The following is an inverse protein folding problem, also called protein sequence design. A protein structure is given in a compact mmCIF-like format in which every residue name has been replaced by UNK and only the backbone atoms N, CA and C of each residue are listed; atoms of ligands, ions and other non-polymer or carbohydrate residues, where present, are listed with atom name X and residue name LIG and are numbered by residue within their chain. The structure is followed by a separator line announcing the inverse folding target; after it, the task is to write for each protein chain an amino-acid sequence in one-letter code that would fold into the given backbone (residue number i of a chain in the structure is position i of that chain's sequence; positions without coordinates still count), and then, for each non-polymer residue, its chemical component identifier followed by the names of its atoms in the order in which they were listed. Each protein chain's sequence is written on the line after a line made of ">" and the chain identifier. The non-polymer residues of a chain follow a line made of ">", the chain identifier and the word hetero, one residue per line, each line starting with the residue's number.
data_IF_588246602490
#
_entry.id   IF_588246602490
#
_cell.length_a   1.000
_cell.length_b   1.000
_cell.length_c   1.000
_cell.angle_alpha   90.00
_cell.angle_beta   90.00
_cell.angle_gamma   90.00
#
_symmetry.space_group_name_H-M   'P 1'
#
loop_
_entity.id
_entity.type
_entity.pdbx_description
1 polymer ?
#
# COMPACT_ATOMS: atom_id res chain seq x y z
N UNK A 1 -8.99 2.58 3.99
CA UNK A 1 -9.68 2.17 2.61
C UNK A 1 -8.82 0.68 2.02
N UNK A 2 -10.01 -0.05 1.13
CA UNK A 2 -9.15 -1.36 0.05
C UNK A 2 -8.90 -0.83 -1.02
N UNK A 3 -7.55 -0.59 -1.72
CA UNK A 3 -6.96 -0.48 -2.89
C UNK A 3 -7.39 -1.95 -3.75
N UNK A 4 -6.32 -2.95 -2.86
CA UNK A 4 -6.10 -3.90 -3.80
C UNK A 4 -6.65 -5.17 -3.23
N UNK A 5 -7.41 -6.12 -3.40
CA UNK A 5 -7.87 -7.44 -3.10
C UNK A 5 -7.58 -8.52 -4.46
N UNK A 6 -6.56 -9.82 -3.81
CA UNK A 6 -6.80 -10.89 -4.26
C UNK A 6 -7.43 -11.95 -4.35
N UNK A 7 -8.30 -12.84 -4.22
CA UNK A 7 -8.68 -13.75 -3.34
C UNK A 7 -9.56 -15.07 -4.51
N UNK A 8 -10.14 -15.81 -3.46
CA UNK A 8 -10.81 -16.80 -4.43
C UNK A 8 -11.75 -17.56 -3.46
N UNK A 9 -12.70 -17.14 -4.63
CA UNK A 9 -13.89 -17.47 -3.79
C UNK A 9 -14.98 -18.39 -4.38
N UNK A 10 -15.71 -19.34 -3.27
CA UNK A 10 -16.69 -20.03 -3.77
C UNK A 10 -17.53 -19.93 -4.98
N UNK A 11 -17.70 -20.45 -5.92
CA UNK A 11 -18.39 -20.30 -7.52
C UNK A 11 -18.93 -21.59 -8.48
N UNK A 12 -19.61 -22.44 -7.97
CA UNK A 12 -19.97 -23.62 -9.36
C UNK A 12 -20.51 -23.05 -10.61
N UNK A 13 -19.48 -22.91 -11.53
CA UNK A 13 -19.62 -22.26 -13.08
C UNK A 13 -19.05 -23.24 -13.59
N UNK A 14 -19.79 -22.76 -15.35
CA UNK A 14 -18.73 -23.93 -16.61
C UNK A 14 -17.86 -22.56 -16.54
N UNK A 15 -16.56 -23.42 -16.71
CA UNK A 15 -14.99 -22.53 -17.07
C UNK A 15 -15.29 -21.67 -17.79
N UNK A 16 -14.77 -20.18 -17.18
CA UNK A 16 -14.84 -19.16 -18.05
C UNK A 16 -13.86 -19.44 -18.98
N UNK A 17 -14.04 -18.58 -20.43
CA UNK A 17 -13.73 -19.10 -22.06
C UNK A 17 -12.24 -18.35 -22.05
N UNK A 18 -11.43 -18.94 -21.44
CA UNK A 18 -10.34 -17.81 -21.27
C UNK A 18 -8.85 -19.46 -21.68
N UNK A 19 -8.06 -18.69 -22.43
CA UNK A 19 -6.83 -19.59 -22.91
C UNK A 19 -6.13 -20.65 -21.65
N UNK A 20 -5.28 -21.55 -22.12
CA UNK A 20 -4.39 -21.62 -20.96
C UNK A 20 -3.19 -21.60 -21.48
N UNK A 21 -2.27 -21.80 -20.74
CA UNK A 21 -0.79 -22.01 -20.45
C UNK A 21 -0.05 -23.40 -20.31
N UNK A 22 0.22 -24.15 -20.77
CA UNK A 22 0.26 -25.47 -20.87
C UNK A 22 1.87 -25.79 -20.50
N UNK A 23 2.27 -26.33 -19.63
CA UNK A 23 4.27 -27.22 -19.63
C UNK A 23 3.46 -28.72 -20.57
N UNK A 24 4.37 -28.59 -21.43
CA UNK A 24 4.31 -30.21 -22.33
C UNK A 24 5.61 -30.66 -22.05
N UNK A 25 5.65 -32.05 -21.51
CA UNK A 25 6.94 -32.64 -21.47
C UNK A 25 7.23 -33.24 -22.79
N UNK A 26 8.75 -33.68 -22.66
CA UNK A 26 9.41 -34.36 -24.08
C UNK A 26 8.60 -35.37 -24.86
N UNK A 27 7.51 -36.06 -24.34
CA UNK A 27 6.84 -37.29 -24.91
C UNK A 27 5.47 -36.46 -25.32
N UNK A 28 5.32 -35.12 -25.12
CA UNK A 28 3.63 -34.91 -25.59
C UNK A 28 2.94 -34.53 -24.16
N UNK A 29 3.26 -35.07 -22.91
CA UNK A 29 2.02 -35.65 -21.86
C UNK A 29 2.02 -33.83 -21.42
N UNK A 30 0.79 -32.78 -20.70
CA UNK A 30 0.86 -32.18 -20.18
C UNK A 30 1.40 -32.35 -18.47
N UNK A 31 2.46 -31.40 -18.25
CA UNK A 31 3.15 -31.48 -16.77
C UNK A 31 2.15 -30.62 -16.04
N UNK A 32 1.79 -29.59 -16.46
CA UNK A 32 0.54 -28.41 -15.47
C UNK A 32 -0.25 -27.62 -16.58
N UNK A 33 -1.45 -27.12 -16.05
CA UNK A 33 -2.24 -26.25 -16.67
C UNK A 33 -2.28 -25.25 -15.81
N UNK A 34 -1.87 -23.99 -16.17
CA UNK A 34 -3.03 -22.60 -15.74
C UNK A 34 -3.85 -22.06 -16.89
N UNK A 35 -5.49 -21.84 -16.32
CA UNK A 35 -5.70 -20.97 -16.80
C UNK A 35 -5.36 -19.61 -17.06
N UNK A 36 -5.43 -18.74 -18.27
CA UNK A 36 -5.64 -17.40 -18.48
C UNK A 36 -6.25 -16.38 -18.03
N UNK A 37 -6.53 -15.33 -17.14
CA UNK A 37 -6.77 -14.39 -16.83
C UNK A 37 -7.75 -13.72 -17.87
N UNK A 38 -9.38 -13.45 -18.04
CA UNK A 38 -9.78 -12.84 -18.20
C UNK A 38 -9.64 -11.54 -17.57
N UNK A 39 -10.14 -10.46 -17.84
CA UNK A 39 -10.40 -8.93 -17.86
C UNK A 39 -11.82 -8.67 -18.20
N UNK A 40 -12.50 -8.49 -16.72
CA UNK A 40 -14.21 -8.00 -16.59
C UNK A 40 -13.51 -6.13 -16.54
N UNK A 41 -14.52 -5.48 -17.27
CA UNK A 41 -14.64 -4.10 -17.16
C UNK A 41 -15.64 -3.77 -16.61
N UNK A 42 -15.75 -3.12 -15.53
CA UNK A 42 -16.36 -2.48 -14.83
C UNK A 42 -17.12 -1.22 -14.84
N UNK A 43 -17.52 -0.44 -13.86
CA UNK A 43 -17.85 1.18 -14.13
C UNK A 43 -16.35 1.78 -15.01
N UNK A 44 -16.68 3.18 -15.52
CA UNK A 44 -15.56 4.05 -15.90
C UNK A 44 -14.45 3.25 -16.17
N UNK A 45 -14.24 2.04 -17.01
CA UNK A 45 -13.33 1.48 -17.56
C UNK A 45 -12.24 0.96 -16.55
N UNK A 46 -12.66 0.70 -15.64
CA UNK A 46 -11.66 -0.26 -14.51
C UNK A 46 -11.79 -1.76 -14.66
N UNK A 47 -10.91 -2.22 -14.25
CA UNK A 47 -10.80 -3.81 -14.71
C UNK A 47 -10.71 -4.91 -13.58
N UNK A 48 -10.86 -5.63 -13.46
CA UNK A 48 -10.83 -6.56 -12.49
C UNK A 48 -10.23 -7.85 -13.43
N UNK A 49 -9.02 -8.45 -13.07
CA UNK A 49 -8.41 -10.17 -13.58
C UNK A 49 -9.46 -11.13 -12.79
N UNK A 50 -9.84 -12.09 -13.62
CA UNK A 50 -10.81 -13.40 -13.20
C UNK A 50 -10.41 -14.30 -13.72
N UNK A 51 -10.58 -15.64 -13.02
CA UNK A 51 -10.37 -16.73 -14.00
C UNK A 51 -11.19 -17.88 -12.72
N UNK A 52 -11.52 -19.32 -13.82
CA UNK A 52 -12.02 -20.15 -13.21
C UNK A 52 -10.69 -20.87 -12.24
N UNK A 53 -10.95 -21.86 -11.36
CA UNK A 53 -10.23 -22.60 -10.39
C UNK A 53 -10.68 -23.61 -9.88
N UNK A 54 -10.11 -24.57 -9.65
CA UNK A 54 -10.88 -26.44 -9.21
C UNK A 54 -11.35 -26.37 -10.07
N UNK A 55 -11.86 -27.85 -9.84
CA UNK A 55 -12.89 -29.01 -10.38
C UNK A 55 -14.18 -29.35 -9.62
N UNK A 56 -15.19 -29.87 -9.98
CA UNK A 56 -16.07 -30.70 -9.35
C UNK A 56 -16.04 -31.68 -10.01
N UNK A 57 -15.17 -32.46 -10.90
CA UNK A 57 -14.87 -33.63 -11.75
C UNK A 57 -15.89 -33.80 -12.70
N UNK A 58 -17.00 -32.97 -12.79
CA UNK A 58 -18.39 -33.12 -13.77
C UNK A 58 -18.13 -31.98 -14.77
N UNK A 59 -16.81 -31.34 -15.27
CA UNK A 59 -16.78 -30.32 -15.56
C UNK A 59 -16.59 -28.98 -15.87
N UNK A 60 -17.23 -28.46 -14.32
CA UNK A 60 -17.37 -27.10 -13.91
C UNK A 60 -15.98 -26.55 -12.72
N UNK A 61 -16.33 -25.52 -12.64
CA UNK A 61 -14.48 -25.01 -11.80
C UNK A 61 -16.15 -24.79 -10.61
N UNK A 62 -14.96 -24.73 -9.50
CA UNK A 62 -15.57 -24.87 -7.99
C UNK A 62 -15.39 -23.50 -7.71
N UNK A 63 -14.53 -22.52 -8.02
CA UNK A 63 -13.59 -21.21 -7.27
C UNK A 63 -13.43 -20.13 -8.84
N UNK A 64 -13.80 -19.22 -8.14
CA UNK A 64 -13.50 -18.17 -8.62
C UNK A 64 -12.15 -17.15 -8.37
N UNK A 65 -11.55 -16.92 -9.08
CA UNK A 65 -10.68 -16.20 -8.23
C UNK A 65 -10.55 -14.96 -9.12
N UNK A 66 -10.29 -13.82 -8.16
CA UNK A 66 -10.30 -12.40 -8.50
C UNK A 66 -8.84 -11.74 -8.31
N UNK A 67 -8.83 -10.72 -8.99
CA UNK A 67 -7.59 -10.16 -8.77
C UNK A 67 -7.55 -8.78 -9.49
N UNK A 68 -7.98 -7.08 -8.47
CA UNK A 68 -7.57 -6.05 -8.99
C UNK A 68 -8.14 -5.16 -7.73
N UNK A 69 -8.52 -3.96 -8.18
CA UNK A 69 -8.86 -2.71 -7.16
C UNK A 69 -10.58 -2.71 -6.91
N UNK A 70 -11.22 -3.57 -5.78
CA UNK A 70 -12.21 -3.27 -6.00
C UNK A 70 -12.95 -1.41 -5.79
N UNK A 71 -12.67 -0.79 -5.57
CA UNK A 71 -13.62 0.57 -4.95
C UNK A 71 -13.45 0.86 -5.97
N UNK A 72 -12.16 0.87 -6.93
CA UNK A 72 -12.33 1.66 -8.42
C UNK A 72 -13.27 1.11 -9.49
N UNK A 73 -13.10 -0.69 -9.36
CA UNK A 73 -14.02 -1.50 -10.48
C UNK A 73 -15.96 -0.60 -9.96
N UNK A 74 -16.10 -0.69 -8.42
CA UNK A 74 -17.75 -0.40 -8.03
C UNK A 74 -17.95 1.42 -8.45
N UNK A 75 -16.77 2.21 -8.47
CA UNK A 75 -17.11 3.44 -7.99
C UNK A 75 -16.11 4.91 -8.92
N UNK A 76 -15.27 3.66 -10.07
CA UNK A 76 -14.49 4.69 -11.05
C UNK A 76 -13.19 5.18 -10.47
N UNK A 77 -12.92 5.04 -9.33
CA UNK A 77 -11.33 5.80 -8.57
C UNK A 77 -11.22 5.15 -7.42
N UNK A 78 -10.00 5.63 -6.93
CA UNK A 78 -9.54 4.96 -5.98
C UNK A 78 -8.78 6.30 -5.20
N UNK A 79 -9.22 7.39 -4.89
CA UNK A 79 -9.13 8.53 -3.99
C UNK A 79 -9.54 8.13 -3.01
N UNK A 80 -10.32 7.39 -2.51
CA UNK A 80 -11.01 7.19 -1.38
C UNK A 80 -11.96 5.61 -1.58
N UNK A 81 -12.54 5.48 -0.60
CA UNK A 81 -13.37 3.84 -0.56
C UNK A 81 -13.14 3.61 1.03
N UNK A 82 -14.10 2.15 1.15
CA UNK A 82 -14.19 1.85 1.84
C UNK A 82 -13.14 0.92 2.87
N UNK A 83 -13.03 0.62 4.03
CA UNK A 83 -12.77 -0.49 4.95
C UNK A 83 -13.43 -1.75 4.69
N UNK A 84 -14.83 -1.70 4.16
CA UNK A 84 -15.49 -2.63 4.59
C UNK A 84 -15.44 -4.18 3.74
N UNK A 85 -14.04 -4.84 4.06
CA UNK A 85 -13.59 -6.11 2.69
C UNK A 85 -15.28 -6.87 2.74
N UNK A 86 -16.09 -7.23 3.55
CA UNK A 86 -16.83 -8.02 3.53
C UNK A 86 -18.01 -7.40 2.11
N UNK A 87 -18.69 -6.26 2.24
CA UNK A 87 -19.36 -5.72 1.51
C UNK A 87 -18.66 -5.78 -0.03
N UNK A 88 -17.41 -4.65 0.22
CA UNK A 88 -17.07 -4.46 -1.17
C UNK A 88 -17.22 -5.86 -1.73
N UNK A 89 -16.30 -7.05 -1.11
CA UNK A 89 -16.04 -8.13 -1.87
C UNK A 89 -17.30 -9.18 -2.30
N UNK A 90 -18.56 -8.65 -1.57
CA UNK A 90 -19.83 -9.40 -2.03
C UNK A 90 -20.23 -8.89 -2.77
N UNK A 91 -20.19 -7.24 -3.60
CA UNK A 91 -20.71 -6.73 -4.40
C UNK A 91 -20.33 -6.43 -5.29
N UNK A 92 -18.36 -6.73 -5.43
CA UNK A 92 -17.56 -7.19 -6.67
C UNK A 92 -17.91 -8.43 -7.41
N UNK A 93 -17.95 -9.66 -6.32
CA UNK A 93 -18.33 -10.96 -7.10
C UNK A 93 -19.46 -11.15 -7.08
N UNK A 94 -20.78 -10.57 -6.71
CA UNK A 94 -22.51 -10.33 -7.50
C UNK A 94 -21.99 -9.96 -8.71
N UNK A 95 -21.41 -8.49 -8.92
CA UNK A 95 -20.88 -8.15 -10.07
C UNK A 95 -20.45 -8.43 -11.17
N UNK A 96 -19.52 -9.28 -10.99
CA UNK A 96 -18.60 -9.90 -11.74
C UNK A 96 -19.29 -10.83 -12.23
N UNK A 97 -20.24 -11.89 -11.15
CA UNK A 97 -21.14 -12.92 -11.82
C UNK A 97 -21.74 -12.44 -12.64
N UNK A 98 -22.68 -11.60 -12.26
CA UNK A 98 -23.64 -10.75 -13.35
C UNK A 98 -23.05 -10.08 -15.22
N UNK A 99 -21.97 -9.78 -14.96
CA UNK A 99 -21.06 -9.12 -15.87
C UNK A 99 -20.65 -10.41 -16.92
N UNK A 100 -20.53 -11.73 -16.32
CA UNK A 100 -19.58 -12.70 -16.93
C UNK A 100 -21.06 -14.00 -17.07
N UNK A 101 -22.34 -13.21 -16.73
CA UNK A 101 -23.84 -14.18 -16.78
C UNK A 101 -23.24 -15.57 -16.43
N UNK A 102 -22.98 -15.41 -15.27
CA UNK A 102 -22.80 -16.74 -14.26
C UNK A 102 -24.24 -16.90 -13.06
N UNK A 103 -24.71 -18.02 -13.29
CA UNK A 103 -26.16 -17.77 -12.51
C UNK A 103 -25.37 -17.71 -11.34
N UNK A 104 -26.30 -16.86 -10.20
CA UNK A 104 -26.03 -17.07 -8.52
C UNK A 104 -26.44 -17.73 -8.08
N UNK A 105 -25.49 -18.93 -7.77
CA UNK A 105 -25.51 -19.88 -6.68
C UNK A 105 -25.82 -19.80 -5.27
N UNK A 106 -27.29 -19.79 -4.42
CA UNK A 106 -27.61 -19.63 -3.59
C UNK A 106 -26.46 -20.05 -2.37
N UNK A 107 -26.59 -20.96 -2.51
CA UNK A 107 -25.24 -21.47 -1.72
C UNK A 107 -24.07 -20.71 -1.84
N UNK A 108 -23.60 -20.43 -2.50
CA UNK A 108 -21.82 -20.13 -3.19
C UNK A 108 -22.13 -18.63 -2.34
N UNK A 109 -23.11 -17.66 -2.95
CA UNK A 109 -23.76 -16.38 -2.81
C UNK A 109 -23.82 -16.38 -0.62
N UNK A 110 -24.77 -17.39 -0.31
CA UNK A 110 -24.43 -16.93 1.16
C UNK A 110 -22.69 -17.43 2.34
N UNK A 111 -21.98 -18.58 1.52
CA UNK A 111 -20.67 -18.63 1.64
C UNK A 111 -19.76 -17.18 1.24
N UNK A 112 -19.88 -16.70 0.22
CA UNK A 112 -19.09 -15.01 0.19
C UNK A 112 -20.03 -14.19 1.21
N UNK A 113 -20.95 -14.33 1.66
CA UNK A 113 -21.95 -13.45 2.25
C UNK A 113 -21.37 -13.69 3.82
N UNK A 114 -20.90 -14.73 4.26
CA UNK A 114 -20.16 -15.09 5.94
C UNK A 114 -18.73 -15.20 5.70
N UNK A 115 -18.42 -14.60 4.42
CA UNK A 115 -16.40 -14.53 4.49
C UNK A 115 -16.25 -15.64 4.46
N UNK A 116 -16.35 -16.70 4.00
CA UNK A 116 -15.87 -18.16 3.42
C UNK A 116 -15.08 -18.23 1.26
N UNK A 117 -13.97 -16.76 2.03
CA UNK A 117 -13.58 -16.87 0.70
C UNK A 117 -11.60 -16.54 1.30
N UNK A 118 -11.11 -16.76 0.46
CA UNK A 118 -9.55 -17.18 0.58
C UNK A 118 -8.91 -15.88 0.10
N UNK A 119 -8.34 -15.24 0.90
CA UNK A 119 -7.67 -13.65 0.43
C UNK A 119 -5.82 -14.11 0.52
N UNK A 120 -5.32 -13.82 -0.60
CA UNK A 120 -4.01 -14.01 -1.00
C UNK A 120 -2.91 -12.62 -0.87
N UNK A 121 -3.62 -11.62 -1.19
CA UNK A 121 -3.14 -10.39 -1.26
C UNK A 121 -4.38 -9.01 -0.95
N UNK A 122 -3.62 -8.56 -0.02
CA UNK A 122 -4.76 -6.79 0.16
C UNK A 122 -4.18 -5.67 0.34
N UNK A 123 -4.32 -4.94 -0.58
CA UNK A 123 -3.35 -3.37 -0.52
C UNK A 123 -4.37 -2.65 0.29
N UNK A 124 -4.00 -1.71 1.33
CA UNK A 124 -4.46 -1.08 2.76
C UNK A 124 -3.79 0.39 2.57
N UNK A 125 -4.87 1.27 2.54
CA UNK A 125 -4.20 2.60 2.05
C UNK A 125 -4.91 3.54 3.32
N UNK A 126 -4.17 4.81 3.43
CA UNK A 126 -4.88 5.92 3.86
C UNK A 126 -3.91 7.21 3.87
N UNK A 127 -4.52 8.47 3.84
CA UNK A 127 -4.19 9.75 3.34
C UNK A 127 -3.87 10.18 4.28
N UNK A 128 -2.74 11.47 4.48
CA UNK A 128 -2.51 12.69 5.24
C UNK A 128 -2.24 13.40 4.75
N UNK A 129 -3.05 14.81 5.27
CA UNK A 129 -2.39 16.03 5.16
C UNK A 129 -1.45 16.42 5.78
N UNK A 130 -0.15 17.12 4.54
CA UNK A 130 1.04 18.06 4.96
C UNK A 130 0.88 19.55 4.57
N UNK A 131 -0.74 19.93 4.03
CA UNK A 131 -1.17 20.97 4.06
C UNK A 131 -0.95 21.87 2.68
N UNK A 132 0.23 21.55 2.20
CA UNK A 132 0.64 21.79 1.03
C UNK A 132 1.04 20.70 0.13
N UNK A 133 1.49 20.74 -1.76
CA UNK A 133 1.87 19.80 -2.31
C UNK A 133 3.27 20.18 -1.88
N UNK A 134 3.85 21.02 -2.16
CA UNK A 134 5.51 21.13 -1.69
C UNK A 134 5.74 20.31 -0.82
N UNK A 135 5.01 20.29 0.29
CA UNK A 135 5.24 19.88 1.90
C UNK A 135 5.29 18.13 1.74
N UNK A 136 4.67 17.68 0.81
CA UNK A 136 4.09 16.58 0.62
C UNK A 136 5.78 15.81 -0.01
N UNK A 137 5.87 16.65 -1.08
CA UNK A 137 7.12 16.50 -1.71
C UNK A 137 8.18 16.31 -1.10
N UNK A 138 8.40 17.44 -0.52
CA UNK A 138 9.85 17.38 1.03
C UNK A 138 9.54 16.00 1.96
N UNK A 139 8.57 16.32 2.26
CA UNK A 139 8.87 15.08 2.70
C UNK A 139 8.81 13.25 2.27
N UNK A 140 8.53 13.07 0.82
CA UNK A 140 8.86 12.30 0.47
C UNK A 140 10.39 12.37 -0.05
N UNK A 141 11.14 13.13 -0.41
CA UNK A 141 12.39 13.16 -0.27
C UNK A 141 12.90 12.89 0.80
N UNK A 142 13.05 13.52 1.44
CA UNK A 142 13.39 13.01 3.45
C UNK A 142 13.32 11.96 3.94
N UNK A 143 12.14 10.99 3.32
CA UNK A 143 11.52 9.18 3.93
C UNK A 143 12.46 8.77 2.96
N UNK A 144 13.04 9.05 1.29
CA UNK A 144 13.78 8.16 0.77
C UNK A 144 15.05 8.17 1.29
N UNK A 145 15.77 9.01 2.36
CA UNK A 145 17.16 8.96 2.20
C UNK A 145 17.07 8.18 4.16
N UNK A 146 15.71 8.85 4.75
CA UNK A 146 15.71 8.69 6.11
C UNK A 146 14.96 7.37 6.19
N UNK A 147 14.00 7.10 5.56
CA UNK A 147 13.24 6.48 6.36
C UNK A 147 13.42 4.78 6.31
N UNK A 148 13.65 4.09 7.58
CA UNK A 148 13.70 2.61 7.15
C UNK A 148 13.08 1.80 8.30
N UNK A 149 12.98 0.54 8.33
CA UNK A 149 12.40 -0.59 8.81
C UNK A 149 13.35 -1.71 9.40
N UNK A 150 13.41 -2.57 9.79
CA UNK A 150 14.08 -3.96 10.26
C UNK A 150 14.26 -4.67 9.10
N UNK A 151 13.45 -4.26 8.07
CA UNK A 151 13.54 -5.04 6.89
C UNK A 151 14.43 -4.11 5.17
N UNK A 152 15.25 -3.30 6.29
CA UNK A 152 15.76 -2.08 5.85
C UNK A 152 15.58 -0.62 5.39
N UNK A 153 16.15 -0.79 4.14
CA UNK A 153 16.16 1.50 3.80
C UNK A 153 15.02 1.50 3.21
N UNK A 154 14.55 2.87 2.64
CA UNK A 154 13.57 3.11 1.41
C UNK A 154 14.32 3.19 0.76
N UNK A 155 13.57 2.77 -0.98
CA UNK A 155 14.09 3.34 -1.69
C UNK A 155 13.00 4.26 -3.11
N UNK A 156 13.61 5.14 -3.48
CA UNK A 156 13.11 5.77 -4.02
C UNK A 156 12.65 5.23 -5.54
N UNK A 157 11.58 5.39 -6.00
CA UNK A 157 11.61 5.11 -7.40
C UNK A 157 10.14 6.50 -8.60
N UNK A 158 10.71 7.28 -8.63
CA UNK A 158 9.69 8.12 -10.07
C UNK A 158 8.54 8.76 -8.61
N UNK A 159 9.01 9.66 -8.01
CA UNK A 159 8.68 10.18 -6.97
C UNK A 159 7.89 9.18 -6.09
N UNK A 160 7.59 8.10 -5.84
CA UNK A 160 7.35 7.33 -5.05
C UNK A 160 8.89 6.67 -3.92
N UNK A 161 8.33 6.44 -2.65
CA UNK A 161 8.98 5.77 -1.94
C UNK A 161 8.29 4.37 -1.39
N UNK A 162 9.47 3.45 -1.27
CA UNK A 162 8.91 2.19 -0.71
C UNK A 162 10.26 1.57 0.25
N UNK A 163 9.23 1.11 1.10
CA UNK A 163 9.91 0.04 2.54
C UNK A 163 9.61 -1.58 1.94
N UNK A 164 10.18 -2.15 1.79
CA UNK A 164 10.22 -3.87 1.48
C UNK A 164 9.91 -3.86 0.42
N UNK A 165 9.76 -3.30 -0.54
CA UNK A 165 9.39 -3.37 -1.98
C UNK A 165 9.75 -4.34 -2.69
N UNK A 166 10.61 -5.40 -2.30
CA UNK A 166 10.47 -6.88 -3.16
C UNK A 166 10.37 -7.92 -2.34
N UNK A 167 9.51 -7.50 -1.02
CA UNK A 167 9.06 -8.34 -0.17
C UNK A 167 8.05 -9.37 -0.37
N UNK A 168 8.73 -10.33 0.05
CA UNK A 168 7.31 -11.74 -0.24
C UNK A 168 6.14 -11.39 0.27
N UNK A 169 6.41 -10.52 1.82
CA UNK A 169 5.52 -10.61 3.11
C UNK A 169 4.44 -9.28 3.21
N UNK A 170 4.81 -8.42 2.84
CA UNK A 170 4.55 -7.09 3.36
C UNK A 170 5.37 -5.68 2.39
N UNK A 171 5.00 -5.00 1.91
CA UNK A 171 5.66 -3.26 1.82
C UNK A 171 4.81 -2.27 1.98
N UNK A 172 5.37 -1.32 2.25
CA UNK A 172 4.70 0.16 2.26
C UNK A 172 5.32 1.30 1.17
N UNK A 173 4.34 1.82 0.79
CA UNK A 173 4.21 2.50 -1.02
C UNK A 173 4.25 4.31 -0.29
N UNK A 174 4.60 4.49 -0.30
CA UNK A 174 4.53 6.47 -0.17
C UNK A 174 4.68 7.27 -1.52
N UNK A 175 3.28 7.88 -2.06
CA UNK A 175 3.30 8.57 -3.02
C UNK A 175 2.39 10.05 -2.82
N UNK A 176 2.42 11.50 -3.67
CA UNK A 176 1.50 12.45 -4.12
C UNK A 176 0.51 11.43 -5.04
N UNK A 177 -0.60 11.49 -4.78
CA UNK A 177 -2.30 11.01 -4.91
C UNK A 177 -1.76 11.70 -6.28
N UNK A 178 -2.15 13.18 -5.93
CA UNK A 178 -2.13 14.49 -7.04
C UNK A 178 -0.80 14.39 -8.11
N UNK A 179 0.01 14.00 -7.48
CA UNK A 179 1.08 13.84 -8.90
C UNK A 179 0.69 12.27 -10.05
N UNK A 180 0.31 11.00 -9.32
CA UNK A 180 0.44 9.90 -9.42
C UNK A 180 -1.06 10.57 -10.81
N UNK A 181 -2.03 11.27 -10.43
CA UNK A 181 -2.93 11.85 -11.33
C UNK A 181 -2.49 12.47 -12.76
N UNK A 182 -1.92 13.53 -12.08
CA UNK A 182 -1.29 14.22 -13.35
C UNK A 182 -0.50 14.06 -14.12
N UNK A 183 0.56 13.02 -13.94
CA UNK A 183 1.54 13.12 -14.54
C UNK A 183 1.29 11.81 -16.10
N UNK A 184 0.12 11.98 -16.51
CA UNK A 184 -0.25 11.57 -17.76
C UNK A 184 -0.50 10.18 -17.91
N UNK A 185 0.23 9.14 -16.99
CA UNK A 185 0.50 8.25 -16.79
C UNK A 185 -0.90 7.23 -17.56
N UNK A 186 -0.94 6.61 -18.17
CA UNK A 186 -2.11 5.37 -18.21
C UNK A 186 -2.34 4.44 -17.17
N UNK A 187 -3.74 5.04 -17.48
CA UNK A 187 -4.41 4.05 -15.95
C UNK A 187 -4.20 4.67 -14.66
N UNK A 188 -3.12 5.85 -14.39
CA UNK A 188 -3.65 6.84 -13.47
C UNK A 188 -4.40 8.08 -13.33
N UNK A 189 -5.35 8.21 -15.11
CA UNK A 189 -6.18 9.58 -14.94
C UNK A 189 -7.53 9.11 -14.18
N UNK A 190 -8.06 10.47 -14.05
CA UNK A 190 -9.17 10.39 -13.32
C UNK A 190 -10.00 10.81 -13.93
N UNK A 191 -11.81 10.22 -13.79
CA UNK A 191 -12.42 10.83 -14.99
C UNK A 191 -12.95 12.32 -14.93
N UNK A 192 -12.68 13.09 -16.08
CA UNK A 192 -13.54 14.91 -15.97
C UNK A 192 -14.46 14.35 -14.65
N UNK A 193 -15.61 14.03 -14.62
CA UNK A 193 -16.88 14.05 -13.67
C UNK A 193 -16.02 14.06 -12.53
N UNK A 194 -14.93 13.56 -12.12
CA UNK A 194 -14.35 13.70 -10.52
C UNK A 194 -13.72 14.58 -10.29
N UNK A 195 -13.16 15.37 -11.70
CA UNK A 195 -12.16 16.08 -11.67
C UNK A 195 -12.67 17.85 -11.06
N UNK A 196 -14.15 17.63 -12.30
CA UNK A 196 -15.06 18.95 -11.66
C UNK A 196 -15.40 18.86 -10.64
N UNK A 197 -15.65 17.45 -9.99
CA UNK A 197 -16.29 17.83 -8.82
C UNK A 197 -15.21 18.03 -7.52
N UNK A 198 -14.11 18.13 -7.58
CA UNK A 198 -13.33 18.53 -7.00
C UNK A 198 -12.44 17.67 -6.27
N UNK A 199 -12.76 16.68 -6.95
CA UNK A 199 -11.50 15.23 -5.97
C UNK A 199 -10.27 15.31 -6.56
N UNK A 200 -9.80 15.63 -7.40
CA UNK A 200 -8.38 15.65 -7.59
C UNK A 200 -8.04 17.20 -6.88
N UNK A 201 -8.39 18.16 -6.95
CA UNK A 201 -7.91 19.29 -5.59
C UNK A 201 -7.73 18.62 -4.08
N UNK A 202 -8.99 18.17 -3.93
CA UNK A 202 -8.35 17.78 -2.16
C UNK A 202 -7.29 16.36 -2.19
N UNK A 203 -7.11 15.71 -3.56
CA UNK A 203 -5.54 14.99 -3.54
C UNK A 203 -4.28 16.05 -3.23
N UNK A 204 -4.60 17.36 -3.51
CA UNK A 204 -3.10 18.05 -3.69
C UNK A 204 -2.17 18.18 -2.44
N UNK A 205 -2.39 18.31 -1.18
CA UNK A 205 -1.75 18.39 0.21
C UNK A 205 -1.60 16.98 0.61
N UNK A 206 -2.31 16.15 -0.42
CA UNK A 206 -2.36 14.32 0.55
C UNK A 206 -1.04 13.48 0.12
N UNK A 207 -0.06 13.17 1.11
CA UNK A 207 0.68 11.68 1.06
C UNK A 207 -0.33 10.76 1.30
N UNK A 208 -0.43 9.86 0.43
CA UNK A 208 -0.82 8.56 0.19
C UNK A 208 -0.05 7.16 0.83
N UNK A 209 -0.27 6.48 2.29
CA UNK A 209 0.13 5.49 2.17
C UNK A 209 -0.26 4.49 2.20
N UNK A 210 0.54 3.40 0.88
CA UNK A 210 -0.23 2.38 1.19
C UNK A 210 0.74 0.93 1.56
N UNK A 211 -0.32 0.19 2.17
CA UNK A 211 0.43 -1.04 3.38
C UNK A 211 -0.21 -2.30 1.96
N UNK A 212 1.13 -2.74 1.38
CA UNK A 212 0.31 -4.67 0.75
C UNK A 212 0.84 -5.22 1.69
N UNK A 213 -0.54 -6.48 2.13
CA UNK A 213 -0.08 -7.54 2.74
C UNK A 213 -0.35 -9.32 1.48
N UNK A 214 0.78 -9.87 1.91
CA UNK A 214 0.86 -10.92 0.62
C UNK A 214 0.70 -12.07 1.60
N UNK A 215 0.30 -13.46 0.77
CA UNK A 215 0.12 -14.23 1.66
C UNK A 215 0.61 -15.28 2.45
N UNK A 216 1.76 -14.75 2.78
CA UNK A 216 2.81 -15.77 3.40
C UNK A 216 2.72 -14.31 5.16
N UNK A 217 2.40 -13.44 4.94
CA UNK A 217 1.90 -12.31 5.90
C UNK A 217 0.63 -12.57 6.37
N UNK A 218 -0.09 -13.07 5.69
CA UNK A 218 -1.83 -13.03 5.95
C UNK A 218 -1.75 -14.34 6.34
N UNK A 219 -1.03 -15.03 6.55
CA UNK A 219 -0.90 -17.03 7.36
C UNK A 219 -0.38 -16.27 8.51
N UNK A 220 0.18 -15.65 8.90
CA UNK A 220 1.22 -15.33 9.84
C UNK A 220 0.25 -14.75 11.00
N UNK A 221 -0.63 -14.06 10.22
CA UNK A 221 -1.57 -12.97 11.12
C UNK A 221 -3.06 -13.31 11.36
N UNK A 222 -3.36 -15.17 10.49
CA UNK A 222 -4.03 -15.56 10.52
C UNK A 222 -5.51 -14.87 9.64
N UNK A 223 -5.25 -14.18 8.55
CA UNK A 223 -6.12 -13.27 7.75
C UNK A 223 -6.02 -13.72 6.60
N UNK A 224 -6.18 -14.96 6.14
CA UNK A 224 -6.41 -15.95 4.50
C UNK A 224 -7.90 -15.94 4.77
N UNK A 225 -8.36 -15.97 5.65
CA UNK A 225 -10.01 -16.33 5.44
C UNK A 225 -10.36 -14.61 5.45
N UNK A 226 -11.45 -14.40 4.40
CA UNK A 226 -12.82 -13.17 4.80
C UNK A 226 -13.32 -13.09 5.93
N UNK A 227 -13.91 -14.18 6.69
CA UNK A 227 -14.30 -13.94 7.68
C UNK A 227 -13.88 -13.53 9.41
N UNK A 228 -12.18 -13.79 9.21
CA UNK A 228 -11.36 -13.20 9.99
C UNK A 228 -10.99 -11.75 10.03
N UNK A 229 -11.60 -10.96 8.92
CA UNK A 229 -11.85 -9.44 8.81
C UNK A 229 -13.20 -8.76 9.22
N UNK A 230 -12.54 -7.86 10.12
CA UNK A 230 -14.14 -6.96 10.14
C UNK A 230 -13.31 -5.31 10.12
N UNK A 231 -14.23 -4.44 10.51
CA UNK A 231 -14.26 -3.08 9.77
C UNK A 231 -13.11 -2.41 10.82
N UNK A 232 -12.25 -2.97 12.01
CA UNK A 232 -11.27 -2.35 12.40
C UNK A 232 -10.54 -3.09 12.02
N UNK A 233 -9.86 -4.08 11.73
CA UNK A 233 -8.93 -4.97 11.10
C UNK A 233 -7.94 -3.83 9.96
N UNK A 234 -8.45 -3.47 9.05
CA UNK A 234 -7.74 -2.94 8.05
C UNK A 234 -6.97 -1.49 8.93
N UNK A 235 -7.70 -1.14 9.57
CA UNK A 235 -7.04 0.31 10.24
C UNK A 235 -5.67 0.43 11.51
N UNK A 236 -5.93 -1.13 11.84
CA UNK A 236 -5.10 -1.16 13.33
C UNK A 236 -4.03 -2.09 12.44
N UNK A 237 -3.94 -2.89 11.79
CA UNK A 237 -2.94 -3.31 10.89
C UNK A 237 -2.17 -2.64 9.73
N UNK A 238 -2.60 -1.25 9.19
CA UNK A 238 -2.30 -0.13 8.67
C UNK A 238 -1.33 0.61 9.63
N UNK A 239 -2.24 0.70 10.86
CA UNK A 239 -1.30 1.27 12.16
C UNK A 239 -0.04 1.12 12.23
N UNK A 240 -0.25 -0.19 12.79
CA UNK A 240 0.48 -0.88 13.31
C UNK A 240 1.89 -1.10 12.62
N UNK A 241 1.53 -1.37 10.97
CA UNK A 241 2.78 -1.35 10.20
C UNK A 241 3.71 0.05 9.55
N UNK A 242 2.88 1.11 9.31
CA UNK A 242 3.47 2.44 9.53
C UNK A 242 4.21 2.68 11.12
N UNK A 243 3.60 2.30 12.04
CA UNK A 243 4.62 2.73 13.06
C UNK A 243 6.09 1.95 13.25
N UNK A 244 5.77 1.14 12.48
CA UNK A 244 7.14 0.02 12.21
C UNK A 244 8.53 0.77 11.43
N UNK A 245 7.75 2.48 11.06
CA UNK A 245 9.07 3.40 10.58
C UNK A 245 9.52 3.95 10.94
N UNK A 246 11.10 3.94 11.25
CA UNK A 246 12.02 4.55 11.41
C UNK A 246 12.46 5.60 11.16
N UNK A 247 12.23 7.10 11.20
CA UNK A 247 12.74 8.43 10.10
C UNK A 247 14.56 8.31 11.14
N UNK A 248 15.41 8.09 10.98
CA UNK A 248 16.76 8.86 11.33
C UNK A 248 16.64 10.06 10.83
N UNK A 249 16.69 10.97 12.26
CA UNK A 249 17.15 12.34 12.12
C UNK A 249 18.70 12.11 12.85
N UNK A 250 19.58 12.21 11.91
CA UNK A 250 20.52 13.27 12.10
C UNK A 250 20.81 14.57 12.68
N UNK A 251 20.63 14.31 14.47
CA UNK A 251 20.61 15.98 14.94
C UNK A 251 21.62 16.31 15.48
N UNK A 252 21.67 17.23 14.55
CA UNK A 252 23.42 18.31 14.73
C UNK A 252 22.78 18.47 16.71
N UNK A 253 23.49 18.03 17.26
CA UNK A 253 23.22 18.49 18.60
C UNK A 253 23.75 19.95 18.78
N UNK A 254 23.25 20.52 20.06
CA UNK A 254 23.80 21.54 20.48
C UNK A 254 25.29 21.47 21.54
N UNK A 255 25.63 22.64 21.72
CA UNK A 255 27.19 23.08 22.09
C UNK A 255 27.07 22.01 23.79
N UNK A 256 25.97 22.45 24.29
CA UNK A 256 25.81 21.77 25.69
C UNK A 256 25.65 20.31 25.34
N UNK A 257 24.92 19.79 24.66
CA UNK A 257 24.71 18.33 24.29
C UNK A 257 25.98 17.75 23.85
N UNK A 258 27.31 18.35 23.10
CA UNK A 258 28.35 17.84 22.79
C UNK A 258 28.94 17.21 23.88
N UNK A 259 29.11 18.23 25.17
CA UNK A 259 29.83 18.61 26.42
C UNK A 259 29.52 17.00 26.87
N UNK A 260 28.19 16.61 26.93
CA UNK A 260 27.65 15.67 27.17
C UNK A 260 28.11 14.01 27.01
N UNK A 261 28.51 14.24 25.87
CA UNK A 261 29.25 12.94 25.21
C UNK A 261 29.94 13.02 25.54
N UNK A 262 30.31 11.34 26.01
CA UNK A 262 31.77 10.89 26.66
C UNK A 262 32.89 11.07 25.84
N UNK A 263 34.16 11.46 26.25
CA UNK A 263 35.57 11.93 25.80
C UNK A 263 35.69 11.06 24.63
N UNK A 264 35.75 9.70 24.87
CA UNK A 264 36.20 8.61 23.64
C UNK A 264 35.27 8.91 22.44
N UNK A 265 33.87 9.64 22.41
CA UNK A 265 33.37 9.46 21.41
C UNK A 265 33.15 11.28 20.39
N UNK A 266 33.53 11.92 21.36
CA UNK A 266 33.40 13.41 21.56
C UNK A 266 34.21 13.53 20.11
N UNK A 267 35.41 12.86 19.72
CA UNK A 267 36.13 13.49 18.45
C UNK A 267 36.00 13.15 17.36
N UNK A 268 34.65 11.91 17.95
CA UNK A 268 34.27 10.91 16.15
C UNK A 268 33.44 12.14 15.90
N UNK A 269 32.66 12.36 16.77
CA UNK A 269 30.85 13.16 16.67
C UNK A 269 31.71 14.44 15.90
N UNK A 270 32.96 15.22 16.51
CA UNK A 270 32.97 16.32 15.97
C UNK A 270 33.54 16.06 14.37
N UNK A 271 34.70 15.18 14.00
CA UNK A 271 34.64 14.93 12.71
C UNK A 271 33.51 14.57 11.83
N UNK A 272 32.84 13.47 12.34
CA UNK A 272 31.88 13.39 11.70
C UNK A 272 30.81 14.50 11.43
N UNK A 273 30.49 15.41 12.31
CA UNK A 273 29.75 16.43 12.19
C UNK A 273 30.51 17.65 11.00
N UNK A 274 32.03 17.54 10.87
CA UNK A 274 32.79 18.09 9.94
C UNK A 274 32.21 17.82 8.60
N UNK A 275 32.08 16.26 8.31
CA UNK A 275 31.54 15.82 6.53
C UNK A 275 32.66 14.51 6.71
N UNK A 276 32.98 13.94 7.59
CA UNK A 276 34.47 12.69 7.57
C UNK A 276 34.02 11.45 7.52
N UNK A 277 33.80 10.74 6.25
CA UNK A 277 33.94 9.67 6.90
C UNK A 277 33.93 8.49 7.71
N UNK A 278 33.53 8.38 8.88
CA UNK A 278 33.88 7.64 9.71
C UNK A 278 34.49 6.13 9.16
N UNK A 279 33.74 5.72 8.08
CA UNK A 279 33.79 4.12 8.54
C UNK A 279 35.27 4.01 7.38
N UNK A 280 35.95 5.11 7.01
CA UNK A 280 37.40 5.12 6.55
C UNK A 280 38.18 5.27 7.25
N UNK A 281 37.94 6.44 8.36
CA UNK A 281 38.99 7.22 9.60
C UNK A 281 39.04 6.22 10.59
N UNK A 282 38.23 5.29 10.98
CA UNK A 282 38.28 4.35 12.09
C UNK A 282 38.13 2.83 12.07
N UNK A 283 38.99 2.67 12.39
CA UNK A 283 38.94 1.05 12.66
C UNK A 283 38.26 0.31 12.98
N UNK A 284 37.44 -0.80 12.27
CA UNK A 284 35.73 -1.47 12.03
C UNK A 284 35.38 -1.86 13.20
N UNK A 285 36.17 -2.67 14.34
CA UNK A 285 35.49 -2.66 15.83
C UNK A 285 35.37 -1.51 16.82
N UNK A 286 36.37 -0.05 16.49
CA UNK A 286 36.13 0.94 16.83
C UNK A 286 34.84 1.92 16.10
N UNK A 287 34.77 1.72 15.16
CA UNK A 287 33.45 1.91 14.35
C UNK A 287 31.77 1.91 15.01
N UNK A 288 32.26 0.70 15.10
CA UNK A 288 30.62 -0.33 15.66
C UNK A 288 30.59 0.43 17.18
N UNK A 289 31.07 0.30 17.99
CA UNK A 289 31.69 0.84 18.84
C UNK A 289 31.24 1.65 19.06
N UNK A 290 31.48 3.01 18.51
CA UNK A 290 31.62 4.99 18.60
C UNK A 290 29.87 4.68 17.58
N UNK A 291 29.49 4.05 16.69
CA UNK A 291 27.82 4.45 16.42
C UNK A 291 26.97 3.75 17.53
N UNK A 292 27.33 2.98 17.85
CA UNK A 292 26.20 2.38 19.13
C UNK A 292 25.92 3.35 20.22
N UNK A 293 26.84 3.55 20.75
CA UNK A 293 27.13 5.28 21.52
C UNK A 293 26.42 6.04 21.18
N UNK A 294 26.53 6.78 20.10
CA UNK A 294 26.22 7.95 18.98
C UNK A 294 25.05 7.82 19.00
N UNK A 295 24.67 6.08 18.41
CA UNK A 295 22.80 6.29 18.48
C UNK A 295 22.28 6.67 19.60
N UNK A 296 22.03 6.45 20.57
CA UNK A 296 21.88 6.92 21.80
C UNK A 296 21.40 8.28 21.90
N UNK A 297 22.41 9.30 21.22
CA UNK A 297 22.14 10.66 21.15
C UNK A 297 21.22 10.76 20.21
N UNK A 298 20.91 10.19 18.83
CA UNK A 298 20.12 10.29 17.59
C UNK A 298 21.51 10.85 16.34
N UNK A 299 22.64 10.33 16.67
CA UNK A 299 23.47 10.23 15.57
C UNK A 299 23.64 8.85 14.79
N UNK A 300 23.64 8.68 13.93
CA UNK A 300 24.06 7.65 13.04
C UNK A 300 25.48 7.82 12.37
N UNK A 301 26.67 7.90 12.69
CA UNK A 301 27.52 7.90 11.90
C UNK A 301 28.21 7.47 10.66
N UNK A 302 27.46 6.41 10.42
CA UNK A 302 27.12 5.34 9.32
C UNK A 302 26.54 6.16 8.13
N UNK A 303 26.34 7.52 8.14
CA UNK A 303 25.68 8.40 6.78
C UNK A 303 26.75 9.68 7.25
N UNK A 304 26.72 10.15 6.16
CA UNK A 304 27.34 11.86 5.99
C UNK A 304 26.51 12.92 6.81
N UNK A 305 27.04 13.67 7.52
CA UNK A 305 26.25 14.77 8.08
C UNK A 305 25.70 15.08 6.92
N UNK A 306 24.84 15.61 7.40
CA UNK A 306 23.38 16.24 6.14
C UNK A 306 23.87 17.65 5.81
N UNK A 307 24.27 18.14 7.10
CA UNK A 307 24.88 20.07 7.48
C UNK A 307 26.16 19.73 7.90
N UNK A 308 27.29 19.38 6.85
CA UNK A 308 28.60 20.11 7.73
C UNK A 308 28.70 21.82 7.83
N UNK A 309 29.14 21.82 9.33
CA UNK A 309 29.13 23.07 9.79
C UNK A 309 29.60 24.50 8.62
N UNK A 310 28.85 25.08 8.38
CA UNK A 310 28.54 26.35 7.80
C UNK A 310 28.35 27.01 8.88
N UNK A 311 29.30 28.44 9.03
CA UNK A 311 29.62 29.07 10.62
C UNK A 311 28.05 29.91 10.70
N UNK A 312 27.86 29.61 12.20
CA UNK A 312 26.85 30.32 12.75
C UNK A 312 24.96 30.53 12.19
N UNK A 313 24.72 29.43 11.51
CA UNK A 313 22.96 28.83 11.01
C UNK A 313 22.42 28.23 11.75
N UNK A 314 22.35 28.34 12.27
CA UNK A 314 20.68 27.64 13.34
C UNK A 314 19.90 27.55 11.84
N UNK A 315 19.88 25.91 11.64
CA UNK A 315 19.16 25.87 10.64
C UNK A 315 17.89 25.94 11.38
N UNK A 316 16.76 26.82 10.81
CA UNK A 316 14.99 26.64 10.82
C UNK A 316 14.75 25.58 10.80
N UNK A 317 14.44 24.46 11.75
CA UNK A 317 14.09 23.33 11.25
C UNK A 317 12.78 23.11 11.47
N UNK A 318 12.17 22.74 10.25
CA UNK A 318 10.55 23.32 9.99
C UNK A 318 10.06 21.71 10.26
N UNK A 319 9.46 21.14 11.18
CA UNK A 319 8.63 20.02 11.46
C UNK A 319 7.48 19.68 10.76
N UNK A 320 7.51 19.14 10.34
CA UNK A 320 6.26 18.66 8.98
C UNK A 320 5.40 17.70 9.47
N UNK A 321 4.22 18.14 10.00
CA UNK A 321 3.36 16.98 10.74
C UNK A 321 2.35 16.39 9.63
N UNK A 322 2.30 14.72 9.71
CA UNK A 322 1.55 14.33 8.26
C UNK A 322 -0.10 14.15 9.42
N UNK A 323 -0.87 15.01 9.36
CA UNK A 323 -2.19 14.86 9.81
C UNK A 323 -2.91 13.70 9.06
N UNK A 324 -4.00 12.67 9.46
CA UNK A 324 -4.58 12.06 8.75
C UNK A 324 -5.86 12.76 8.50
N UNK A 325 -6.19 12.33 6.79
CA UNK A 325 -7.15 13.33 6.49
C UNK A 325 -8.10 12.97 6.12
N UNK A 326 -9.37 13.43 6.76
CA UNK A 326 -10.44 13.33 7.16
C UNK A 326 -11.11 13.29 5.40
N UNK A 327 -12.40 12.50 5.54
CA UNK A 327 -13.46 12.52 3.69
C UNK A 327 -14.16 13.53 4.32
N UNK A 328 -13.89 14.41 3.15
CA UNK A 328 -15.26 15.58 3.59
C UNK A 328 -16.78 15.20 3.10
N UNK A 329 -16.98 15.63 3.70
CA UNK A 329 -18.58 15.32 3.82
C UNK A 329 -19.85 15.81 1.98
N UNK A 330 -19.04 16.39 1.53
CA UNK A 330 -19.60 16.24 -0.27
C UNK A 330 -19.38 15.11 -1.07
N UNK A 331 -18.19 14.32 -0.01
CA UNK A 331 -17.83 13.23 -1.19
C UNK A 331 -18.63 12.11 -1.07
N UNK A 332 -19.55 12.25 -0.03
CA UNK A 332 -20.36 11.36 1.03
C UNK A 332 -21.58 11.55 -0.21
N UNK A 333 -21.91 12.74 -0.02
CA UNK A 333 -23.07 13.21 -0.45
C UNK A 333 -23.44 12.62 -2.00
N UNK A 334 -22.39 13.20 -2.78
CA UNK A 334 -22.29 12.71 -4.18
C UNK A 334 -21.99 11.58 -4.58
N UNK A 335 -21.96 10.78 -3.55
CA UNK A 335 -21.73 8.92 -3.60
C UNK A 335 -20.90 8.71 -4.43
N UNK A 336 -19.68 8.96 -4.41
CA UNK A 336 -18.23 9.20 -4.70
C UNK A 336 -17.70 7.87 -3.81
N UNK A 337 -18.15 7.21 -2.85
CA UNK A 337 -17.58 6.47 -1.65
C UNK A 337 -18.60 5.65 -1.98
N UNK A 338 -18.26 3.84 -2.32
CA UNK A 338 -19.11 2.78 -1.85
C UNK A 338 -19.04 2.38 -0.21
N UNK A 339 -20.42 2.61 -0.34
CA UNK A 339 -21.23 2.13 1.06
C UNK A 339 -22.27 1.04 0.93
N UNK A 340 -21.82 -0.14 1.26
CA UNK A 340 -23.11 -0.87 1.58
C UNK A 340 -24.43 -1.43 2.02
N UNK A 341 -24.49 -0.50 2.82
CA UNK A 341 -24.97 -0.06 3.49
C UNK A 341 -25.86 1.14 3.04
N UNK A 342 -25.86 1.98 2.18
CA UNK A 342 -26.26 2.70 1.42
C UNK A 342 -27.50 1.98 0.48
N UNK A 343 -29.15 2.46 0.64
CA UNK A 343 -30.22 2.29 0.40
C UNK A 343 -30.12 1.85 -1.02
N UNK A 344 -29.76 3.08 -1.73
CA UNK A 344 -29.77 3.32 -3.21
C UNK A 344 -29.05 1.97 -4.12
N UNK A 345 -28.36 1.18 -3.50
CA UNK A 345 -27.10 0.35 -4.58
C UNK A 345 -28.29 -0.95 -4.85
N UNK A 346 -29.33 -0.96 -4.87
CA UNK A 346 -30.46 -2.02 -4.90
C UNK A 346 -31.08 -1.10 -5.99
N UNK A 347 -31.26 -0.58 -6.66
CA UNK A 347 -32.12 -0.25 -7.56
C UNK A 347 -31.74 0.23 -8.75
N UNK A 348 -30.38 0.65 -8.98
CA UNK A 348 -29.80 0.88 -10.09
C UNK A 348 -28.86 0.14 -11.17
N UNK A 349 -29.24 -1.46 -10.78
CA UNK A 349 -28.19 -2.55 -11.37
C UNK A 349 -29.00 -3.59 -12.08
N UNK A 350 -30.23 -3.01 -12.61
CA UNK A 350 -30.74 -3.77 -13.70
C UNK A 350 -30.80 -3.57 -15.02
#
# INVERSE_FOLDING_TARGET
>A
MIDWLTGIFPCTHKPLPAGSVVSVDADGAIEWETVKRLTVRGSHEATMKVRSIGSNGEGKATHLYIDGNPSKFLQGHSVVGSDDIQGLMLTVYARILSLLNIPHDLASYKAVMAGQYKISRIDINYMYSLSTLENVRSWLYAAEFKAKTRHGRACGKGGTVYLGKNSRRWSLKFYSKYDEHVSGKKGHQIAEEFVRAGLLDWTKDKLRIELTLRTTELIDLNLTLGANWNMKTPRQLFSEYVGRIEMNQNAILSDEKITKLPRKIQSTYLLWKQGANMKEMLPHNTFYRHRRELLSFGIDINFYCDSPDSNNVVPLIRTLEAKPAEIPLWIYEKGFIFDYNRISHASSWH
#
